data_IF_326213989340
#
_entry.id   IF_326213989340
#
_cell.length_a   1.000
_cell.length_b   1.000
_cell.length_c   1.000
_cell.angle_alpha   90.00
_cell.angle_beta   90.00
_cell.angle_gamma   90.00
#
_symmetry.space_group_name_H-M   'P 1'
#
loop_
_entity.id
_entity.type
_entity.pdbx_description
1 polymer ?
#
# COMPACT_ATOMS: atom_id res chain seq x y z
N UNK A 1 -5.55 25.89 -3.87
CA UNK A 1 -5.29 26.93 -4.90
C UNK A 1 -5.52 26.42 -6.31
N UNK A 2 -5.50 27.32 -7.31
CA UNK A 2 -5.71 26.94 -8.71
C UNK A 2 -4.54 26.14 -9.28
N UNK A 3 -3.34 26.41 -8.77
CA UNK A 3 -2.14 25.71 -9.22
C UNK A 3 -2.08 24.31 -8.64
N UNK A 4 -2.14 24.23 -7.32
CA UNK A 4 -2.09 22.94 -6.63
C UNK A 4 -3.21 22.02 -7.10
N UNK A 5 -4.33 22.62 -7.48
CA UNK A 5 -5.48 21.85 -7.96
C UNK A 5 -5.16 21.17 -9.28
N UNK A 6 -4.48 21.90 -10.16
CA UNK A 6 -4.11 21.37 -11.47
C UNK A 6 -3.10 20.23 -11.33
N UNK A 7 -2.01 20.51 -10.62
CA UNK A 7 -0.96 19.51 -10.41
C UNK A 7 -1.52 18.30 -9.67
N UNK A 8 -2.51 18.53 -8.82
CA UNK A 8 -3.13 17.45 -8.05
C UNK A 8 -3.87 16.49 -8.97
N UNK A 9 -4.86 17.01 -9.69
CA UNK A 9 -5.65 16.20 -10.60
C UNK A 9 -4.77 15.55 -11.66
N UNK A 10 -3.93 16.35 -12.30
CA UNK A 10 -3.03 15.85 -13.33
C UNK A 10 -2.11 14.76 -12.78
N UNK A 11 -1.72 14.90 -11.52
CA UNK A 11 -0.85 13.93 -10.88
C UNK A 11 -1.52 12.57 -10.77
N UNK A 12 -2.65 12.54 -10.07
CA UNK A 12 -3.41 11.30 -9.88
C UNK A 12 -4.09 10.85 -11.17
N UNK A 13 -4.82 11.77 -11.80
CA UNK A 13 -5.53 11.46 -13.04
C UNK A 13 -4.58 10.88 -14.09
N UNK A 14 -3.30 11.22 -13.99
CA UNK A 14 -2.30 10.73 -14.93
C UNK A 14 -2.27 9.20 -14.96
N UNK A 15 -1.60 8.61 -13.98
CA UNK A 15 -1.50 7.15 -13.89
C UNK A 15 -0.61 6.74 -12.72
N UNK A 16 -0.40 5.43 -12.57
CA UNK A 16 0.43 4.91 -11.50
C UNK A 16 1.30 3.76 -12.00
N UNK A 17 2.62 3.95 -11.91
CA UNK A 17 3.56 2.93 -12.35
C UNK A 17 4.44 2.46 -11.20
N UNK A 18 5.28 3.37 -10.69
CA UNK A 18 6.17 3.04 -9.59
C UNK A 18 5.39 2.57 -8.37
N UNK A 19 4.40 3.36 -7.97
CA UNK A 19 3.57 3.02 -6.82
C UNK A 19 2.84 1.70 -7.03
N UNK A 20 2.60 1.36 -8.30
CA UNK A 20 1.91 0.12 -8.64
C UNK A 20 2.69 -1.09 -8.16
N UNK A 21 3.88 -1.28 -8.73
CA UNK A 21 4.74 -2.41 -8.36
C UNK A 21 5.08 -2.36 -6.87
N UNK A 22 5.28 -1.15 -6.35
CA UNK A 22 5.61 -0.97 -4.95
C UNK A 22 4.53 -1.55 -4.05
N UNK A 23 3.29 -1.13 -4.28
CA UNK A 23 2.16 -1.61 -3.50
C UNK A 23 2.01 -3.12 -3.63
N UNK A 24 2.23 -3.63 -4.84
CA UNK A 24 2.13 -5.06 -5.11
C UNK A 24 3.12 -5.84 -4.24
N UNK A 25 4.32 -5.30 -4.12
CA UNK A 25 5.36 -5.94 -3.32
C UNK A 25 4.96 -5.96 -1.85
N UNK A 26 4.51 -4.82 -1.35
CA UNK A 26 4.08 -4.70 0.04
C UNK A 26 2.97 -5.69 0.34
N UNK A 27 2.04 -5.84 -0.60
CA UNK A 27 0.93 -6.76 -0.44
C UNK A 27 1.43 -8.19 -0.33
N UNK A 28 2.38 -8.54 -1.19
CA UNK A 28 2.96 -9.88 -1.18
C UNK A 28 3.56 -10.19 0.18
N UNK A 29 4.25 -9.20 0.74
CA UNK A 29 4.88 -9.35 2.05
C UNK A 29 3.81 -9.53 3.12
N UNK A 30 2.70 -8.83 2.97
CA UNK A 30 1.60 -8.93 3.92
C UNK A 30 0.96 -10.32 3.84
N UNK A 31 1.03 -10.92 2.66
CA UNK A 31 0.46 -12.24 2.44
C UNK A 31 1.28 -13.30 3.15
N UNK A 32 2.59 -13.30 2.90
CA UNK A 32 3.47 -14.27 3.53
C UNK A 32 3.49 -14.06 5.04
N UNK A 33 3.64 -12.81 5.44
CA UNK A 33 3.65 -12.45 6.86
C UNK A 33 2.42 -12.99 7.56
N UNK A 34 1.26 -12.81 6.94
CA UNK A 34 0.01 -13.28 7.50
C UNK A 34 0.05 -14.80 7.67
N UNK A 35 0.53 -15.49 6.65
CA UNK A 35 0.63 -16.95 6.70
C UNK A 35 1.52 -17.38 7.86
N UNK A 36 2.64 -16.69 8.01
CA UNK A 36 3.59 -16.98 9.08
C UNK A 36 2.93 -16.78 10.44
N UNK A 37 2.09 -15.75 10.54
CA UNK A 37 1.40 -15.45 11.78
C UNK A 37 0.29 -16.47 12.05
N UNK A 38 -0.30 -16.98 10.97
CA UNK A 38 -1.37 -17.96 11.08
C UNK A 38 -2.57 -17.40 11.83
N UNK A 39 -2.48 -17.37 13.15
CA UNK A 39 -3.56 -16.85 13.98
C UNK A 39 -3.53 -15.33 14.04
N UNK A 40 -4.40 -14.75 14.86
CA UNK A 40 -4.47 -13.30 15.01
C UNK A 40 -3.10 -12.72 15.37
N UNK A 41 -2.97 -11.40 15.26
CA UNK A 41 -1.72 -10.73 15.57
C UNK A 41 -1.69 -10.28 17.03
N UNK A 42 -1.98 -11.21 17.93
CA UNK A 42 -1.99 -10.92 19.36
C UNK A 42 -1.23 -11.99 20.14
N UNK A 43 -0.90 -11.68 21.39
CA UNK A 43 -0.17 -12.61 22.24
C UNK A 43 -1.09 -13.21 23.30
N UNK A 44 -1.51 -14.48 23.11
CA UNK A 44 -2.40 -15.16 24.06
C UNK A 44 -1.79 -15.25 25.45
N UNK A 45 -0.46 -15.28 25.51
CA UNK A 45 0.25 -15.36 26.78
C UNK A 45 1.64 -14.73 26.67
N UNK A 46 1.99 -13.91 27.65
CA UNK A 46 3.29 -13.24 27.66
C UNK A 46 3.87 -13.22 29.07
#
# INVERSE_FOLDING_TARGET
>A
GPEADFYRFQVRERKKQEINQLLSKFKEDQERIKVMKAKRKFNPYT
#
